data_IF_541595985750
#
_entry.id   IF_541595985750
#
_cell.length_a   1.000
_cell.length_b   1.000
_cell.length_c   1.000
_cell.angle_alpha   90.00
_cell.angle_beta   90.00
_cell.angle_gamma   90.00
#
_symmetry.space_group_name_H-M   'P 1'
#
loop_
_entity.id
_entity.type
_entity.pdbx_description
1 polymer ?
#
# COMPACT_ATOMS: atom_id res chain seq x y z
N UNK A 1 -29.88 11.07 27.52
CA UNK A 1 -28.43 10.93 28.02
C UNK A 1 -28.17 9.40 28.03
N UNK A 2 -28.68 8.41 28.33
CA UNK A 2 -28.88 7.02 27.98
C UNK A 2 -28.49 6.75 26.86
N UNK A 3 -29.06 7.46 25.88
CA UNK A 3 -28.95 7.00 24.42
C UNK A 3 -27.35 7.81 23.91
N UNK A 4 -26.88 8.45 23.83
CA UNK A 4 -26.15 9.44 23.78
C UNK A 4 -24.45 8.28 23.95
N UNK A 5 -24.77 8.02 25.47
CA UNK A 5 -23.32 6.95 26.07
C UNK A 5 -23.03 5.67 25.30
N UNK A 6 -24.11 4.83 24.44
CA UNK A 6 -23.02 3.97 23.19
C UNK A 6 -22.83 4.67 22.17
N UNK A 7 -23.30 6.01 21.66
CA UNK A 7 -22.71 6.73 20.15
C UNK A 7 -21.55 7.01 21.08
N UNK A 8 -21.43 7.84 21.65
CA UNK A 8 -20.21 8.15 22.57
C UNK A 8 -18.74 7.39 22.35
N UNK A 9 -19.11 5.80 23.05
CA UNK A 9 -18.01 4.68 22.76
C UNK A 9 -17.80 4.07 21.64
N UNK A 10 -19.29 4.32 20.82
CA UNK A 10 -19.10 3.71 19.42
C UNK A 10 -17.79 4.83 18.84
N UNK A 11 -18.19 5.65 18.66
CA UNK A 11 -17.79 6.76 17.52
C UNK A 11 -15.98 6.52 18.62
N UNK A 12 -15.95 6.87 19.61
CA UNK A 12 -14.41 6.58 20.40
C UNK A 12 -13.87 5.21 20.18
N UNK A 13 -14.54 4.35 20.32
CA UNK A 13 -13.48 3.28 19.46
C UNK A 13 -13.22 3.13 18.09
N UNK A 14 -14.56 3.37 17.38
CA UNK A 14 -14.26 3.67 15.95
C UNK A 14 -12.82 4.74 15.96
N UNK A 15 -12.63 5.93 16.75
CA UNK A 15 -11.83 6.67 16.18
C UNK A 15 -10.10 5.91 16.96
N UNK A 16 -10.52 5.50 17.88
CA UNK A 16 -9.25 4.68 18.31
C UNK A 16 -8.48 3.77 17.15
N UNK A 17 -9.52 2.83 16.52
CA UNK A 17 -9.30 1.80 15.32
C UNK A 17 -8.50 2.62 14.20
N UNK A 18 -9.13 3.57 13.79
CA UNK A 18 -8.98 4.75 12.97
C UNK A 18 -7.50 4.98 13.08
N UNK A 19 -6.87 5.39 14.84
CA UNK A 19 -5.88 5.94 15.02
C UNK A 19 -4.70 5.03 15.09
N UNK A 20 -4.73 3.71 15.72
CA UNK A 20 -4.13 2.66 15.26
C UNK A 20 -3.79 1.99 14.13
N UNK A 21 -5.18 2.04 13.65
CA UNK A 21 -5.38 1.14 12.01
C UNK A 21 -4.74 1.81 10.95
N UNK A 22 -4.75 2.98 11.05
CA UNK A 22 -4.58 3.89 9.92
C UNK A 22 -2.35 3.83 9.72
N UNK A 23 -1.58 4.08 10.97
CA UNK A 23 -0.69 4.51 10.64
C UNK A 23 -0.17 2.63 10.66
N UNK A 24 -0.57 1.74 10.99
CA UNK A 24 -0.10 0.44 11.31
C UNK A 24 -0.81 -0.11 9.62
N UNK A 25 -1.57 0.49 8.69
CA UNK A 25 -2.10 -0.05 7.17
C UNK A 25 -1.12 1.33 6.19
N UNK A 26 -0.74 2.11 6.64
CA UNK A 26 0.34 3.09 5.87
C UNK A 26 1.84 2.63 6.06
N UNK A 27 2.08 1.47 7.30
CA UNK A 27 3.45 0.68 7.57
C UNK A 27 3.47 0.03 6.50
N UNK A 28 2.15 -0.68 6.73
CA UNK A 28 2.22 -2.10 6.15
C UNK A 28 2.56 -1.76 4.18
N UNK A 29 1.47 -1.04 4.09
CA UNK A 29 1.57 -0.64 2.47
C UNK A 29 2.76 -0.12 1.95
N UNK A 30 3.80 0.65 2.75
CA UNK A 30 5.25 1.19 2.68
C UNK A 30 5.69 -0.26 2.50
N UNK A 31 5.91 -1.66 3.57
CA UNK A 31 6.66 -2.46 3.49
C UNK A 31 6.30 -3.20 2.51
N UNK A 32 4.90 -3.44 1.80
CA UNK A 32 4.57 -3.89 0.28
C UNK A 32 5.06 -3.23 -0.66
N UNK A 33 5.30 -2.36 -0.75
CA UNK A 33 5.72 -1.00 -1.87
C UNK A 33 7.24 -1.94 -2.03
N UNK A 34 7.98 -1.52 -0.65
CA UNK A 34 9.44 -1.85 -0.85
C UNK A 34 9.55 -3.27 -1.18
N UNK A 35 8.42 -4.48 -0.80
CA UNK A 35 9.07 -5.49 -1.03
C UNK A 35 8.75 -5.69 -3.00
N UNK A 36 7.88 -4.97 -3.17
CA UNK A 36 7.47 -4.89 -4.62
C UNK A 36 8.55 -4.65 -5.35
N UNK A 37 9.64 -3.64 -4.91
CA UNK A 37 10.50 -3.39 -5.78
C UNK A 37 11.81 -3.60 -5.39
N UNK A 38 11.93 -4.70 -4.36
CA UNK A 38 12.80 -5.62 -3.93
C UNK A 38 12.85 -6.97 -4.99
N UNK A 39 11.63 -7.06 -5.24
CA UNK A 39 11.24 -8.18 -5.97
C UNK A 39 11.38 -7.97 -7.24
N UNK A 40 11.06 -6.88 -7.62
CA UNK A 40 11.24 -6.21 -8.97
C UNK A 40 12.72 -6.23 -9.78
N UNK A 41 13.64 -5.66 -8.54
CA UNK A 41 15.12 -5.37 -8.83
C UNK A 41 15.86 -7.08 -8.85
N UNK A 42 15.22 -7.89 -8.30
CA UNK A 42 16.18 -9.23 -8.08
C UNK A 42 15.51 -9.63 -9.17
N UNK A 43 14.50 -10.03 -9.54
CA UNK A 43 13.77 -10.12 -11.15
C UNK A 43 14.66 -9.82 -12.22
N UNK A 44 15.00 -8.14 -12.10
CA UNK A 44 16.08 -7.52 -13.22
C UNK A 44 17.32 -8.17 -13.01
N UNK A 45 17.66 -8.46 -12.03
CA UNK A 45 19.30 -8.96 -11.78
C UNK A 45 19.51 -10.39 -12.32
N UNK A 46 18.09 -11.26 -12.00
CA UNK A 46 18.75 -12.28 -12.58
C UNK A 46 18.29 -12.43 -13.90
N UNK A 47 18.25 -11.24 -14.63
CA UNK A 47 18.27 -11.37 -16.35
C UNK A 47 16.72 -11.99 -16.97
N UNK A 48 15.41 -12.29 -15.79
CA UNK A 48 14.44 -12.95 -16.25
C UNK A 48 13.89 -12.42 -17.26
N UNK A 49 13.80 -10.65 -17.55
CA UNK A 49 12.95 -10.09 -18.55
C UNK A 49 13.67 -9.96 -19.30
N UNK A 50 15.11 -10.17 -19.59
CA UNK A 50 16.28 -10.33 -20.58
C UNK A 50 16.07 -11.34 -21.22
N UNK A 51 16.25 -13.06 -20.28
CA UNK A 51 15.92 -14.25 -21.36
C UNK A 51 14.78 -14.58 -21.63
N UNK A 52 13.93 -13.83 -21.50
CA UNK A 52 12.69 -13.87 -21.94
C UNK A 52 12.28 -13.00 -23.37
N UNK A 53 12.82 -11.92 -23.49
CA UNK A 53 12.76 -11.28 -24.35
C UNK A 53 12.93 -11.36 -25.91
N UNK A 54 13.79 -12.58 -26.10
CA UNK A 54 14.00 -13.12 -27.36
C UNK A 54 12.81 -13.98 -27.94
N UNK A 55 11.80 -14.24 -26.56
CA UNK A 55 10.91 -15.61 -27.16
C UNK A 55 9.92 -15.11 -27.07
N UNK A 56 9.04 -15.37 -28.71
CA UNK A 56 8.24 -14.99 -28.87
C UNK A 56 6.79 -15.85 -28.22
N UNK A 57 7.13 -16.88 -27.31
CA UNK A 57 6.31 -17.65 -27.03
C UNK A 57 5.50 -16.82 -25.52
N UNK A 58 4.61 -17.52 -24.93
CA UNK A 58 3.55 -17.33 -24.10
C UNK A 58 3.98 -16.67 -22.85
N UNK A 59 5.93 -16.89 -22.53
CA UNK A 59 6.94 -16.71 -21.33
C UNK A 59 6.61 -15.36 -21.27
N UNK A 60 7.20 -14.89 -22.91
CA UNK A 60 7.00 -13.08 -22.72
C UNK A 60 6.37 -12.42 -22.38
N UNK A 61 5.46 -12.90 -22.98
CA UNK A 61 4.12 -11.64 -21.90
C UNK A 61 3.45 -11.94 -20.49
N UNK A 62 4.11 -13.16 -20.01
CA UNK A 62 3.99 -13.52 -19.05
C UNK A 62 5.22 -12.83 -18.17
N UNK A 63 6.17 -12.41 -18.28
CA UNK A 63 7.35 -11.79 -18.18
C UNK A 63 6.92 -10.40 -18.12
N UNK A 64 6.49 -9.76 -19.18
CA UNK A 64 5.98 -8.41 -19.33
C UNK A 64 4.87 -7.90 -18.18
N UNK A 65 3.59 -9.06 -18.11
CA UNK A 65 2.96 -8.97 -17.09
C UNK A 65 3.27 -8.76 -15.70
N UNK A 66 3.91 -9.33 -15.43
CA UNK A 66 4.78 -9.36 -14.16
C UNK A 66 5.47 -7.83 -13.79
N UNK A 67 6.10 -7.56 -14.59
CA UNK A 67 7.04 -5.91 -14.49
C UNK A 67 5.97 -5.47 -14.47
N UNK A 68 4.99 -5.35 -15.44
CA UNK A 68 4.23 -4.15 -15.35
C UNK A 68 3.22 -4.24 -14.21
N UNK A 69 2.77 -5.48 -13.92
CA UNK A 69 1.90 -5.61 -12.54
C UNK A 69 2.33 -5.51 -11.48
N UNK A 70 4.04 -5.90 -11.25
CA UNK A 70 4.87 -4.90 -9.85
C UNK A 70 4.77 -3.95 -9.83
N UNK A 71 5.22 -3.03 -10.75
CA UNK A 71 4.43 -1.27 -11.01
C UNK A 71 3.62 -0.74 -10.33
N UNK A 72 2.35 -1.74 -10.93
CA UNK A 72 1.47 -1.36 -10.63
C UNK A 72 0.81 -1.55 -9.10
N UNK A 73 1.24 -2.80 -8.73
CA UNK A 73 1.12 -3.03 -7.21
C UNK A 73 1.91 -1.88 -6.19
N UNK A 74 3.18 -1.72 -6.81
CA UNK A 74 4.17 -0.59 -6.08
C UNK A 74 3.42 0.69 -6.08
N UNK A 75 2.96 1.41 -7.14
CA UNK A 75 2.07 2.45 -7.51
C UNK A 75 0.80 2.25 -6.18
N UNK A 76 0.19 1.45 -6.12
CA UNK A 76 -1.19 1.12 -5.71
C UNK A 76 -1.15 1.09 -4.04
N UNK A 77 0.02 0.37 -4.25
CA UNK A 77 0.17 0.33 -2.37
C UNK A 77 1.32 1.68 -1.95
N UNK A 78 1.82 2.34 -2.68
CA UNK A 78 2.59 3.96 -2.48
C UNK A 78 1.29 4.63 -2.31
N UNK A 79 0.40 4.49 -3.32
CA UNK A 79 -0.08 5.92 -3.25
C UNK A 79 -1.20 5.58 -2.23
N UNK A 80 -1.50 4.63 -1.63
CA UNK A 80 -2.17 4.08 -0.38
C UNK A 80 -1.22 4.57 0.49
N UNK A 81 -0.42 4.52 0.84
CA UNK A 81 0.28 4.69 2.05
C UNK A 81 0.49 6.30 1.83
N UNK A 82 0.30 7.29 1.04
CA UNK A 82 0.22 8.55 0.37
C UNK A 82 -0.85 8.90 1.64
N UNK A 83 -2.12 8.20 0.67
CA UNK A 83 -3.62 8.63 1.14
C UNK A 83 -3.81 8.30 2.88
N UNK A 84 -3.22 7.40 3.44
CA UNK A 84 -3.37 6.86 4.48
C UNK A 84 -2.57 7.97 5.71
N UNK A 85 -1.27 8.16 5.47
CA UNK A 85 -0.38 9.06 5.82
C UNK A 85 -1.21 10.72 5.97
N UNK A 86 -2.08 10.63 4.90
CA UNK A 86 -2.11 12.12 4.45
C UNK A 86 -3.40 12.38 5.32
N UNK A 87 -4.62 11.56 5.06
CA UNK A 87 -5.25 11.26 5.72
C UNK A 87 -5.55 11.42 7.09
N UNK A 88 -4.12 10.61 8.08
CA UNK A 88 -3.64 10.75 9.01
C UNK A 88 -3.30 12.02 9.77
N UNK A 89 -2.72 12.82 8.89
CA UNK A 89 -2.41 14.19 9.14
C UNK A 89 -3.12 15.11 9.08
N UNK A 90 -4.11 15.08 8.35
CA UNK A 90 -5.41 15.86 7.94
C UNK A 90 -6.50 15.91 9.41
N UNK A 91 -6.77 14.72 9.81
CA UNK A 91 -7.46 14.35 10.88
C UNK A 91 -6.42 15.17 12.05
N UNK A 92 -5.44 15.09 12.29
CA UNK A 92 -4.57 15.21 13.59
C UNK A 92 -4.44 16.49 13.48
N UNK A 93 -3.44 16.68 12.63
CA UNK A 93 -2.28 17.98 12.30
C UNK A 93 -3.44 19.06 11.79
N UNK A 94 -4.93 19.13 11.90
CA UNK A 94 -5.39 19.94 12.08
C UNK A 94 -6.36 20.57 13.34
N UNK A 95 -6.04 19.74 14.41
CA UNK A 95 -6.22 19.92 16.04
C UNK A 95 -5.15 20.56 16.57
N UNK A 96 -4.56 21.10 16.34
CA UNK A 96 -2.95 21.51 16.70
C UNK A 96 -2.72 23.00 16.58
N UNK A 97 -4.15 23.72 15.57
CA UNK A 97 -4.39 25.12 15.46
C UNK A 97 -5.54 25.70 15.81
#
# INVERSE_FOLDING_TARGET
MLVLLPLIIGVGAVMALFFLGLPLYAAFALFMTIACIVVRVVLQRRGVFERYAGDQTWRRYAALCARWGLVALAVFFGVTALIAGFGFWFFFGLQIF
#
